data_IF_707906056133
#
_entry.id   IF_707906056133
#
_cell.length_a   1.000
_cell.length_b   1.000
_cell.length_c   1.000
_cell.angle_alpha   90.00
_cell.angle_beta   90.00
_cell.angle_gamma   90.00
#
_symmetry.space_group_name_H-M   'P 1'
#
loop_
_entity.id
_entity.type
_entity.pdbx_description
1 polymer ?
#
# COMPACT_ATOMS: atom_id res chain seq x y z
N UNK A 1 -16.84 13.49 -5.64
CA UNK A 1 -16.19 12.94 -6.34
C UNK A 1 -15.00 12.39 -5.66
N UNK A 2 -14.08 11.37 -6.11
CA UNK A 2 -12.70 11.11 -5.23
C UNK A 2 -11.45 12.04 -4.87
N UNK A 3 -11.19 12.83 -3.66
CA UNK A 3 -10.71 13.61 -4.07
C UNK A 3 -9.46 12.90 -4.33
N UNK A 4 -8.99 11.50 -4.84
CA UNK A 4 -7.70 11.42 -4.78
C UNK A 4 -7.14 10.98 -6.36
N UNK A 5 -5.80 11.30 -6.71
CA UNK A 5 -5.55 10.96 -8.01
C UNK A 5 -4.01 9.94 -7.95
N UNK A 6 -4.23 9.18 -9.06
CA UNK A 6 -3.07 8.05 -8.91
C UNK A 6 -2.06 8.97 -8.62
N UNK A 7 -1.31 8.19 -7.78
CA UNK A 7 0.30 8.77 -7.87
C UNK A 7 1.40 7.66 -8.28
N UNK A 8 2.34 8.53 -8.95
CA UNK A 8 3.72 7.49 -9.23
C UNK A 8 4.60 7.27 -8.01
N UNK A 9 5.45 6.29 -8.04
CA UNK A 9 5.66 5.81 -6.50
C UNK A 9 6.93 5.34 -7.08
N UNK A 10 8.03 5.36 -6.28
CA UNK A 10 9.29 4.38 -7.02
C UNK A 10 9.43 3.42 -5.47
N UNK A 11 9.21 2.34 -5.62
CA UNK A 11 9.78 1.48 -5.12
C UNK A 11 10.98 0.64 -4.06
N UNK A 12 11.15 0.39 -3.40
CA UNK A 12 12.17 0.31 -2.52
C UNK A 12 13.21 -0.67 -3.09
N UNK A 13 12.45 -1.25 -4.63
CA UNK A 13 13.35 -1.96 -4.84
C UNK A 13 13.75 -1.40 -6.30
N UNK A 14 13.09 0.09 -6.78
CA UNK A 14 13.96 0.61 -7.66
C UNK A 14 13.14 0.85 -9.00
N UNK A 15 11.67 -0.28 -8.62
CA UNK A 15 10.66 0.07 -10.11
C UNK A 15 9.71 0.66 -9.75
N UNK A 16 9.41 1.80 -10.23
CA UNK A 16 8.37 2.79 -10.46
C UNK A 16 6.99 1.81 -10.90
N UNK A 17 5.84 2.19 -9.78
CA UNK A 17 4.61 1.70 -9.83
C UNK A 17 3.29 2.64 -9.23
N UNK A 18 2.61 2.38 -9.44
CA UNK A 18 1.41 3.48 -9.04
C UNK A 18 0.64 3.00 -8.04
N UNK A 19 0.45 4.31 -6.92
CA UNK A 19 -0.34 3.96 -5.96
C UNK A 19 -2.06 4.88 -6.77
N UNK A 20 -2.58 4.00 -6.43
CA UNK A 20 -4.06 4.50 -7.47
C UNK A 20 -5.11 5.24 -6.51
N UNK A 21 -5.75 5.79 -7.17
CA UNK A 21 -6.94 6.56 -6.37
C UNK A 21 -7.33 5.53 -5.50
N UNK A 22 -7.69 4.44 -6.07
CA UNK A 22 -8.94 3.31 -5.67
C UNK A 22 -7.99 2.77 -4.60
N UNK A 23 -6.92 2.83 -3.72
CA UNK A 23 -5.90 2.17 -3.42
C UNK A 23 -5.97 3.52 -2.20
N UNK A 24 -6.04 4.43 -2.40
CA UNK A 24 -6.18 5.97 -1.43
C UNK A 24 -7.02 5.86 -0.22
N UNK A 25 -8.22 5.79 -1.22
CA UNK A 25 -9.86 5.66 -0.71
C UNK A 25 -9.66 4.37 0.01
N UNK A 26 -9.50 3.43 -0.18
CA UNK A 26 -9.43 2.16 0.57
C UNK A 26 -8.71 2.41 1.73
N UNK A 27 -7.35 3.16 1.70
CA UNK A 27 -6.87 3.37 2.85
C UNK A 27 -7.43 4.19 4.13
N UNK A 28 -7.89 5.43 3.44
CA UNK A 28 -8.66 6.39 3.95
C UNK A 28 -9.60 5.81 5.04
N UNK A 29 -10.72 5.04 4.06
CA UNK A 29 -11.68 4.91 4.49
C UNK A 29 -11.40 3.37 6.03
N UNK A 30 -10.41 3.16 5.68
CA UNK A 30 -9.54 1.76 6.76
C UNK A 30 -9.41 3.05 8.28
N UNK A 31 -8.84 4.39 7.65
CA UNK A 31 -8.52 5.14 8.99
C UNK A 31 -9.81 6.20 9.75
N UNK A 32 -10.41 6.53 8.73
CA UNK A 32 -11.91 6.43 9.27
C UNK A 32 -12.72 5.99 10.31
N UNK A 33 -12.86 4.79 9.41
CA UNK A 33 -12.75 3.05 10.60
C UNK A 33 -12.23 3.24 12.03
N UNK A 34 -11.28 3.70 11.85
CA UNK A 34 -10.32 3.54 13.23
C UNK A 34 -9.88 1.94 13.12
N UNK A 35 -9.32 1.42 11.98
CA UNK A 35 -8.55 0.28 11.92
C UNK A 35 -7.14 0.42 11.46
N UNK A 36 -6.69 1.79 11.12
CA UNK A 36 -5.44 1.95 10.99
C UNK A 36 -5.15 3.02 11.81
N UNK A 37 -4.00 3.82 12.70
CA UNK A 37 -3.73 4.84 13.00
C UNK A 37 -3.24 5.71 12.18
N UNK A 38 -2.80 5.84 11.12
CA UNK A 38 -2.59 6.91 10.24
C UNK A 38 -2.56 6.30 8.46
N UNK A 39 -2.92 7.00 7.68
CA UNK A 39 -2.85 6.56 6.38
C UNK A 39 -1.58 7.02 6.25
N UNK A 40 -1.09 6.21 5.60
CA UNK A 40 0.81 6.06 5.13
C UNK A 40 1.14 5.64 3.46
N UNK A 41 1.47 6.08 2.69
CA UNK A 41 2.17 6.14 1.89
C UNK A 41 2.85 4.32 1.29
N UNK A 42 2.95 3.52 0.27
CA UNK A 42 2.72 2.37 0.07
C UNK A 42 4.34 2.58 0.04
N UNK A 43 5.72 2.15 0.21
CA UNK A 43 6.47 1.93 0.25
C UNK A 43 7.27 1.01 -0.74
N UNK A 44 6.26 0.14 -1.36
CA UNK A 44 6.38 -0.93 -2.01
C UNK A 44 5.81 -1.26 -3.03
N UNK A 45 6.36 -1.31 -3.86
CA UNK A 45 4.93 -2.43 -5.33
C UNK A 45 4.43 -3.82 -5.09
N UNK A 46 3.27 -3.91 -5.38
CA UNK A 46 2.36 -4.91 -5.41
C UNK A 46 3.45 -6.12 -5.02
N UNK A 47 4.35 -6.57 -6.38
CA UNK A 47 5.14 -7.60 -6.24
C UNK A 47 5.88 -8.00 -5.07
N UNK A 48 6.59 -7.06 -4.54
CA UNK A 48 7.37 -6.61 -3.24
C UNK A 48 6.55 -6.92 -1.86
N UNK A 49 5.34 -6.44 -1.95
CA UNK A 49 4.33 -6.80 -1.07
C UNK A 49 3.91 -7.53 -0.68
N UNK A 50 3.53 -8.42 -1.97
CA UNK A 50 3.41 -9.98 -1.68
C UNK A 50 4.67 -10.87 -1.38
N UNK A 51 5.47 -10.72 -1.91
CA UNK A 51 6.93 -11.44 -1.47
C UNK A 51 7.39 -11.36 -0.05
N UNK A 52 7.15 -10.04 0.28
CA UNK A 52 7.17 -9.83 2.14
C UNK A 52 6.09 -10.48 2.85
N UNK A 53 5.40 -10.25 2.71
CA UNK A 53 3.79 -11.08 3.04
C UNK A 53 4.01 -12.70 2.97
N UNK A 54 4.34 -13.26 2.18
CA UNK A 54 5.49 -14.63 2.27
C UNK A 54 6.00 -15.24 2.40
N UNK A 55 7.25 -14.06 2.57
CA UNK A 55 8.70 -14.55 3.81
C UNK A 55 7.71 -14.27 5.04
N UNK A 56 7.09 -13.70 5.53
CA UNK A 56 6.43 -13.63 6.76
C UNK A 56 5.86 -14.83 7.14
N UNK A 57 4.86 -14.98 6.50
CA UNK A 57 4.10 -16.15 6.81
C UNK A 57 4.84 -17.55 6.62
N UNK A 58 6.41 -17.82 5.66
CA UNK A 58 7.29 -18.75 6.15
C UNK A 58 7.78 -18.79 7.39
N UNK A 59 8.16 -17.73 7.88
CA UNK A 59 8.62 -18.04 9.47
C UNK A 59 7.85 -18.25 10.75
N UNK A 60 6.49 -18.37 10.25
CA UNK A 60 5.83 -18.77 11.24
C UNK A 60 5.57 -19.69 11.69
N UNK A 61 6.09 -20.81 11.06
CA UNK A 61 6.08 -22.64 10.80
C UNK A 61 7.53 -22.77 11.17
#
# INVERSE_FOLDING_TARGET
MNPYNDIELVCLCGEPFVWSAGEQTFINDLYEKGKIPSVQQPKRCVPCRKKKKEQRERKDY
#
